data_IF_461502686435
#
_entry.id   IF_461502686435
#
_cell.length_a   1.000
_cell.length_b   1.000
_cell.length_c   1.000
_cell.angle_alpha   90.00
_cell.angle_beta   90.00
_cell.angle_gamma   90.00
#
_symmetry.space_group_name_H-M   'P 1'
#
loop_
_entity.id
_entity.type
_entity.pdbx_description
1 polymer ?
#
# COMPACT_ATOMS: atom_id res chain seq x y z
N UNK A 1 10.47 -9.31 28.53
CA UNK A 1 8.85 -9.52 27.71
C UNK A 1 8.72 -8.17 26.71
N UNK A 2 7.61 -8.37 26.15
CA UNK A 2 7.42 -7.48 25.35
C UNK A 2 5.54 -6.86 25.32
N UNK A 3 5.72 -5.55 25.40
CA UNK A 3 4.16 -5.28 25.75
C UNK A 3 4.04 -5.07 24.31
N UNK A 4 2.65 -5.59 24.67
CA UNK A 4 1.50 -5.79 23.30
C UNK A 4 0.16 -5.21 23.74
N UNK A 5 -0.21 -4.88 22.25
CA UNK A 5 -1.47 -4.50 22.41
C UNK A 5 -2.49 -5.95 21.63
N UNK A 6 -3.05 -7.04 21.56
CA UNK A 6 -4.04 -7.86 21.26
C UNK A 6 -5.42 -7.35 20.85
N UNK A 7 -5.62 -7.74 19.27
CA UNK A 7 -7.23 -7.37 18.71
C UNK A 7 -7.34 -9.00 18.26
N UNK A 8 -8.79 -9.55 18.76
CA UNK A 8 -9.26 -10.57 18.65
C UNK A 8 -10.45 -10.20 17.47
N UNK A 9 -11.17 -11.63 16.61
CA UNK A 9 -11.86 -11.57 16.09
C UNK A 9 -13.21 -10.55 16.38
N UNK A 10 -13.42 -11.07 17.77
CA UNK A 10 -14.64 -10.95 18.11
C UNK A 10 -14.63 -8.94 17.97
N UNK A 11 -13.67 -8.33 17.57
CA UNK A 11 -13.28 -7.01 17.50
C UNK A 11 -12.94 -6.38 19.39
N UNK A 12 -13.01 -7.37 20.11
CA UNK A 12 -12.35 -6.61 21.69
C UNK A 12 -11.00 -6.84 21.83
N UNK A 13 -10.46 -6.13 22.71
CA UNK A 13 -8.80 -5.67 23.04
C UNK A 13 -8.29 -5.93 24.20
N UNK A 14 -7.25 -6.27 24.23
CA UNK A 14 -6.87 -6.67 25.60
C UNK A 14 -5.04 -5.75 25.61
N UNK A 15 -4.62 -5.46 26.49
CA UNK A 15 -3.64 -4.63 26.59
C UNK A 15 -2.42 -5.61 27.71
N UNK A 16 -1.15 -6.03 27.67
CA UNK A 16 -0.61 -6.89 28.71
C UNK A 16 0.77 -6.87 27.67
N UNK A 17 1.29 -8.22 28.18
CA UNK A 17 2.86 -8.52 28.15
C UNK A 17 2.87 -9.92 27.50
N UNK A 18 3.75 -10.34 26.64
CA UNK A 18 4.01 -11.62 25.96
C UNK A 18 5.55 -11.94 26.56
N UNK A 19 5.83 -12.83 27.12
CA UNK A 19 7.12 -13.01 27.87
C UNK A 19 7.69 -13.84 26.34
N UNK A 20 7.10 -14.87 25.33
CA UNK A 20 7.25 -15.79 24.42
C UNK A 20 6.37 -15.66 23.15
N UNK A 21 6.86 -15.34 22.11
CA UNK A 21 5.58 -15.34 20.90
C UNK A 21 6.49 -16.49 19.91
N UNK A 22 5.52 -17.37 19.80
CA UNK A 22 5.89 -18.42 18.65
C UNK A 22 4.58 -18.68 17.58
N UNK A 23 4.64 -17.83 16.36
CA UNK A 23 3.38 -17.95 15.54
C UNK A 23 3.11 -19.90 15.44
N UNK A 24 3.45 -20.97 15.34
CA UNK A 24 3.56 -22.17 14.93
C UNK A 24 2.95 -22.85 16.43
N UNK A 25 2.90 -22.32 17.10
CA UNK A 25 1.99 -22.57 18.41
C UNK A 25 0.28 -22.67 18.59
N UNK A 26 -0.11 -23.34 18.96
CA UNK A 26 -1.47 -23.29 18.73
C UNK A 26 -2.31 -21.88 19.94
N UNK A 27 -1.04 -21.70 20.83
CA UNK A 27 -0.94 -20.99 22.20
C UNK A 27 -0.11 -20.07 22.38
N UNK A 28 -0.65 -18.95 22.87
CA UNK A 28 0.40 -17.80 23.22
C UNK A 28 0.10 -17.27 24.52
N UNK A 29 1.14 -17.14 25.27
CA UNK A 29 1.29 -16.81 26.96
C UNK A 29 0.99 -15.39 27.08
N UNK A 30 0.06 -15.09 27.81
CA UNK A 30 -0.38 -13.40 28.04
C UNK A 30 -0.14 -12.72 29.57
N UNK A 31 0.13 -12.00 29.83
CA UNK A 31 -0.26 -11.54 31.58
C UNK A 31 -0.21 -9.84 31.45
N UNK A 32 -1.24 -9.80 32.22
CA UNK A 32 -1.98 -8.96 32.25
C UNK A 32 -1.96 -8.77 34.12
N UNK A 33 -2.05 -6.96 33.71
CA UNK A 33 -2.32 -6.90 35.78
C UNK A 33 -3.69 -6.91 36.08
N UNK A 34 -3.74 -7.89 37.31
CA UNK A 34 -4.89 -8.34 38.00
C UNK A 34 -5.70 -6.62 38.31
N UNK A 35 -7.08 -7.04 38.11
CA UNK A 35 -7.92 -6.08 38.63
C UNK A 35 -7.42 -5.22 40.27
N UNK A 36 -6.84 -5.48 41.06
CA UNK A 36 -5.99 -5.10 42.50
C UNK A 36 -4.77 -4.30 42.05
N UNK A 37 -4.04 -4.82 40.74
CA UNK A 37 -3.21 -3.74 40.45
C UNK A 37 -2.02 -4.35 40.87
N UNK A 38 -1.96 -5.27 41.82
CA UNK A 38 -0.88 -5.91 42.80
C UNK A 38 -0.05 -6.75 42.51
N UNK A 39 -0.58 -7.63 41.43
CA UNK A 39 -0.28 -9.11 40.73
C UNK A 39 -0.52 -9.40 39.56
N UNK A 40 0.45 -9.67 39.00
CA UNK A 40 0.79 -10.25 36.93
C UNK A 40 -0.35 -11.46 37.31
N UNK A 41 -1.78 -11.78 36.01
CA UNK A 41 -2.61 -12.85 35.78
C UNK A 41 -1.85 -13.17 34.55
N UNK A 42 -1.34 -14.47 34.65
CA UNK A 42 -0.85 -15.47 33.22
C UNK A 42 -2.20 -16.27 33.13
N UNK A 43 -1.96 -15.82 31.71
CA UNK A 43 -3.53 -16.31 30.78
C UNK A 43 -2.91 -16.90 29.70
N UNK A 44 -3.93 -18.47 29.05
CA UNK A 44 -2.63 -18.53 27.95
C UNK A 44 -4.32 -18.11 26.42
N UNK A 45 -4.06 -17.40 25.92
CA UNK A 45 -4.88 -17.04 24.45
C UNK A 45 -4.42 -18.21 23.17
N UNK A 46 -5.49 -18.70 22.60
CA UNK A 46 -5.54 -19.47 21.58
C UNK A 46 -5.38 -18.50 20.40
N UNK A 47 -4.54 -18.94 19.30
CA UNK A 47 -3.61 -18.12 18.02
C UNK A 47 -5.08 -17.83 17.13
N UNK A 48 -5.91 -18.86 17.47
CA UNK A 48 -7.17 -18.93 16.03
C UNK A 48 -7.99 -17.59 16.34
N UNK A 49 -8.05 -16.83 17.91
CA UNK A 49 -8.86 -16.26 18.20
C UNK A 49 -8.14 -14.46 18.12
N UNK A 50 -7.15 -14.68 17.94
CA UNK A 50 -6.08 -13.41 17.54
C UNK A 50 -6.37 -12.78 15.71
N UNK A 51 -6.68 -11.65 15.80
CA UNK A 51 -6.80 -10.89 14.79
C UNK A 51 -5.34 -10.40 14.14
N UNK A 52 -4.77 -9.72 14.99
CA UNK A 52 -3.22 -9.71 14.96
C UNK A 52 -2.81 -8.98 16.85
N UNK A 53 -1.78 -8.82 16.81
CA UNK A 53 -0.74 -8.51 17.84
C UNK A 53 0.14 -7.21 17.29
N UNK A 54 -0.21 -6.36 18.06
CA UNK A 54 0.59 -5.06 17.99
C UNK A 54 1.84 -4.97 18.76
N UNK A 55 3.30 -5.47 18.83
CA UNK A 55 3.99 -5.32 19.41
C UNK A 55 4.95 -3.30 19.55
N UNK A 56 4.65 -3.36 20.81
CA UNK A 56 5.02 -1.69 20.89
C UNK A 56 6.26 -1.74 21.56
N UNK A 57 6.76 -0.21 20.61
CA UNK A 57 8.18 0.43 20.34
C UNK A 57 8.64 0.77 22.05
N UNK A 58 10.11 0.53 22.60
CA UNK A 58 10.39 0.14 23.47
C UNK A 58 10.52 1.49 24.64
N UNK A 59 10.40 2.69 23.69
CA UNK A 59 10.69 4.10 24.35
C UNK A 59 9.33 4.86 25.09
N UNK A 60 8.79 4.31 25.80
CA UNK A 60 8.61 4.50 27.23
C UNK A 60 9.02 3.97 28.33
N UNK A 61 10.04 4.69 28.54
CA UNK A 61 11.01 4.09 29.81
C UNK A 61 12.09 3.33 29.45
N UNK A 62 13.10 3.55 29.75
CA UNK A 62 14.76 3.06 30.20
C UNK A 62 15.67 2.09 29.41
N UNK A 63 16.75 2.72 29.45
CA UNK A 63 18.01 2.05 28.75
C UNK A 63 18.24 0.91 29.65
N UNK A 64 19.14 0.02 29.43
CA UNK A 64 20.18 -0.67 29.68
C UNK A 64 19.83 -2.68 30.35
N UNK A 65 20.67 -3.00 29.71
CA UNK A 65 21.52 -4.81 29.78
C UNK A 65 19.87 -5.96 30.15
N UNK A 66 20.38 -6.80 29.29
CA UNK A 66 20.94 -7.44 29.68
C UNK A 66 20.96 -8.79 28.52
N UNK A 67 21.78 -9.33 27.69
CA UNK A 67 22.31 -10.14 27.53
C UNK A 67 21.39 -11.69 26.60
N UNK A 68 21.71 -11.84 25.31
CA UNK A 68 23.03 -13.00 25.10
C UNK A 68 22.10 -14.43 25.10
N UNK A 69 21.42 -15.12 24.13
CA UNK A 69 21.28 -16.36 24.04
C UNK A 69 19.83 -17.17 23.48
N UNK A 70 19.56 -17.30 22.36
CA UNK A 70 20.12 -17.87 21.40
C UNK A 70 20.53 -18.19 20.00
N UNK A 71 22.03 -17.92 19.74
CA UNK A 71 22.74 -18.37 18.98
C UNK A 71 22.34 -19.53 18.42
N UNK A 72 21.33 -19.40 17.37
CA UNK A 72 21.07 -20.68 16.82
C UNK A 72 19.84 -20.21 15.45
N UNK A 73 19.90 -19.42 15.19
CA UNK A 73 18.66 -18.69 14.16
C UNK A 73 19.40 -17.59 13.73
N UNK A 74 20.92 -17.36 13.45
CA UNK A 74 21.80 -16.50 13.11
C UNK A 74 22.25 -17.02 11.79
N UNK A 75 21.12 -17.72 10.69
CA UNK A 75 21.14 -17.75 9.47
C UNK A 75 20.28 -16.82 8.86
N UNK A 76 19.52 -16.23 9.26
CA UNK A 76 18.65 -15.70 8.67
C UNK A 76 18.31 -14.01 9.10
N UNK A 77 19.44 -13.24 9.52
CA UNK A 77 19.52 -12.14 9.23
C UNK A 77 20.00 -11.59 8.24
N UNK A 78 19.01 -10.64 7.86
CA UNK A 78 18.94 -9.65 6.79
C UNK A 78 18.30 -9.73 5.40
N UNK A 79 16.87 -9.42 5.69
CA UNK A 79 16.09 -9.37 4.56
C UNK A 79 15.09 -8.63 4.85
N UNK A 80 14.91 -6.71 4.19
CA UNK A 80 14.00 -6.74 4.00
C UNK A 80 13.05 -6.46 3.06
N UNK A 81 11.94 -7.25 2.80
CA UNK A 81 11.87 -7.81 1.43
C UNK A 81 10.35 -7.33 1.30
N UNK A 82 9.44 -7.28 1.44
CA UNK A 82 8.02 -6.81 0.53
C UNK A 82 7.66 -5.39 1.37
N UNK A 83 7.11 -4.53 0.28
CA UNK A 83 5.95 -3.68 1.22
C UNK A 83 4.56 -4.14 1.12
N UNK A 84 3.69 -4.23 1.80
CA UNK A 84 2.24 -4.84 1.95
C UNK A 84 1.64 -3.42 1.91
N UNK A 85 0.52 -3.85 1.32
CA UNK A 85 -0.56 -3.18 1.49
C UNK A 85 -2.01 -4.18 2.16
N UNK A 86 -2.08 -4.65 3.67
CA UNK A 86 -2.92 -5.85 3.74
C UNK A 86 -4.37 -4.61 4.19
N UNK A 87 -5.23 -6.05 3.56
CA UNK A 87 -6.83 -5.23 3.70
C UNK A 87 -7.43 -6.43 4.59
N UNK A 88 -8.05 -6.14 5.50
CA UNK A 88 -8.52 -7.08 6.51
C UNK A 88 -10.21 -7.02 6.35
N UNK A 89 -10.45 -8.11 6.92
CA UNK A 89 -12.35 -8.44 6.53
C UNK A 89 -13.35 -7.12 7.39
N UNK A 90 -12.84 -6.53 8.48
CA UNK A 90 -13.33 -5.78 8.96
C UNK A 90 -13.33 -4.36 8.16
N UNK A 91 -12.37 -4.31 6.95
CA UNK A 91 -12.48 -2.88 6.38
C UNK A 91 -10.71 -2.40 6.53
N UNK A 92 -10.03 -2.39 8.17
CA UNK A 92 -9.20 -1.95 8.32
C UNK A 92 -7.84 -2.60 7.32
N UNK A 93 -7.24 -1.22 7.05
CA UNK A 93 -5.95 -1.30 6.06
C UNK A 93 -4.94 -0.93 6.93
N UNK A 94 -3.89 -1.81 6.30
CA UNK A 94 -2.59 -1.93 7.37
C UNK A 94 -1.25 -1.59 6.00
N UNK A 95 -0.73 -0.94 6.13
CA UNK A 95 0.72 -0.72 5.07
C UNK A 95 1.85 -0.62 6.18
N UNK A 96 2.69 -1.29 5.75
CA UNK A 96 3.84 -1.87 6.08
C UNK A 96 5.12 -2.28 5.49
N UNK A 97 5.69 -3.22 6.17
CA UNK A 97 6.86 -3.82 4.78
C UNK A 97 7.11 -5.44 6.03
N UNK A 98 7.72 -6.09 5.30
CA UNK A 98 7.47 -7.35 5.78
C UNK A 98 9.02 -8.03 5.00
N UNK A 99 9.46 -8.87 5.76
CA UNK A 99 10.89 -10.05 5.57
C UNK A 99 10.36 -11.13 4.94
N UNK A 100 8.63 -11.69 4.89
CA UNK A 100 8.82 -12.66 4.14
C UNK A 100 7.27 -13.03 3.99
N UNK A 101 6.27 -13.06 2.87
CA UNK A 101 4.85 -13.38 2.77
C UNK A 101 4.71 -14.38 1.94
N UNK A 102 3.60 -15.58 2.38
CA UNK A 102 3.52 -16.39 1.26
C UNK A 102 1.72 -16.25 1.56
N UNK A 103 0.82 -15.92 0.71
CA UNK A 103 -0.62 -15.88 0.23
C UNK A 103 -0.86 -17.94 1.24
N UNK A 104 -0.06 -18.81 1.28
CA UNK A 104 -0.35 -19.51 1.54
C UNK A 104 -0.01 -19.94 3.45
N UNK A 105 0.64 -19.34 3.71
CA UNK A 105 0.89 -19.22 5.16
C UNK A 105 0.10 -18.76 6.11
N UNK A 106 -0.60 -19.04 7.31
CA UNK A 106 -1.52 -19.42 8.08
C UNK A 106 -1.21 -17.77 8.70
N UNK A 107 -0.33 -16.99 8.82
CA UNK A 107 -0.15 -15.72 9.35
C UNK A 107 1.53 -15.06 8.88
N UNK A 108 1.55 -13.92 8.92
CA UNK A 108 2.37 -13.26 9.18
C UNK A 108 3.05 -12.26 9.92
N UNK A 109 4.15 -11.44 9.26
CA UNK A 109 4.52 -9.81 10.51
C UNK A 109 4.40 -9.01 9.11
N UNK A 110 4.23 -7.95 9.95
CA UNK A 110 4.10 -6.24 8.78
C UNK A 110 4.60 -5.34 10.13
N UNK A 111 5.59 -4.94 9.62
CA UNK A 111 6.39 -3.52 10.39
C UNK A 111 5.60 -2.20 10.04
N UNK A 112 5.40 -1.45 10.40
CA UNK A 112 4.28 -0.27 10.05
C UNK A 112 5.10 0.82 9.32
N UNK A 113 4.44 1.26 8.26
CA UNK A 113 5.45 1.96 7.53
C UNK A 113 5.40 3.70 8.23
N UNK A 114 4.02 3.47 9.05
CA UNK A 114 3.48 4.91 9.55
C UNK A 114 4.46 5.27 10.35
N UNK A 115 5.04 6.31 11.19
CA UNK A 115 6.20 6.42 11.61
C UNK A 115 5.50 6.62 13.27
N UNK A 116 3.88 7.36 13.05
CA UNK A 116 3.27 7.65 14.32
C UNK A 116 2.88 6.17 14.77
N UNK A 117 2.83 5.35 14.28
CA UNK A 117 2.46 3.78 14.68
C UNK A 117 3.24 3.26 16.01
N UNK A 118 2.73 2.88 17.31
CA UNK A 118 3.28 2.92 18.31
C UNK A 118 3.52 1.51 18.39
N UNK A 119 3.55 0.30 16.91
CA UNK A 119 4.33 -0.18 16.96
C UNK A 119 5.68 -0.70 16.66
N UNK A 120 6.28 -1.67 17.20
CA UNK A 120 7.59 -1.98 16.25
C UNK A 120 7.15 -3.90 14.97
N UNK A 121 6.55 -4.35 14.94
CA UNK A 121 5.95 -4.87 14.71
C UNK A 121 4.72 -5.60 14.81
N UNK A 122 3.89 -6.45 13.64
CA UNK A 122 2.81 -6.17 13.76
C UNK A 122 2.52 -8.07 13.23
N UNK A 123 1.79 -8.79 14.50
CA UNK A 123 1.43 -10.04 13.79
C UNK A 123 0.15 -10.10 13.30
N UNK A 124 -0.03 -10.54 11.46
CA UNK A 124 -1.35 -10.87 11.39
C UNK A 124 -1.61 -11.87 11.19
N UNK A 125 -3.01 -12.56 11.55
CA UNK A 125 -3.53 -13.76 11.47
C UNK A 125 -4.00 -13.65 10.07
N UNK A 126 -3.39 -14.58 8.54
CA UNK A 126 -3.71 -14.48 7.47
C UNK A 126 -5.82 -15.06 7.44
N UNK A 127 -5.78 -15.24 8.37
CA UNK A 127 -7.42 -15.84 8.42
C UNK A 127 -8.66 -14.58 8.31
N UNK A 128 -7.90 -13.56 8.74
CA UNK A 128 -8.42 -11.77 9.04
C UNK A 128 -8.64 -10.88 7.37
N UNK A 129 -7.59 -11.52 6.24
CA UNK A 129 -6.80 -10.68 5.42
C UNK A 129 -7.77 -11.07 4.52
N UNK A 130 -8.40 -10.37 3.75
CA UNK A 130 -8.92 -10.14 2.35
C UNK A 130 -8.35 -10.24 1.47
N UNK A 131 -7.36 -9.13 1.41
CA UNK A 131 -6.44 -9.17 0.11
C UNK A 131 -5.06 -8.66 0.91
N UNK A 132 -4.03 -8.68 -0.21
CA UNK A 132 -2.77 -8.73 0.15
C UNK A 132 -1.83 -7.82 -0.83
N UNK A 133 -1.87 -6.72 -1.25
CA UNK A 133 -1.23 -6.14 -2.21
C UNK A 133 0.64 -6.21 -1.88
N UNK A 134 1.27 -6.56 -3.00
CA UNK A 134 2.83 -6.90 -2.93
C UNK A 134 3.29 -5.73 -3.81
N UNK A 135 3.53 -4.64 -3.26
CA UNK A 135 4.58 -3.84 -3.47
C UNK A 135 5.93 -4.42 -4.07
N UNK A 136 6.45 -4.93 -5.30
CA UNK A 136 8.53 -4.78 -4.84
C UNK A 136 9.12 -3.87 -4.45
N UNK A 137 10.24 -3.92 -4.09
CA UNK A 137 11.07 -3.12 -3.52
C UNK A 137 12.16 -2.97 -4.21
N UNK A 138 12.99 -2.24 -5.09
CA UNK A 138 14.06 -1.38 -5.52
C UNK A 138 15.41 -2.78 -5.18
N UNK A 139 15.47 -2.38 -3.95
CA UNK A 139 16.59 -3.52 -3.74
C UNK A 139 16.42 -4.84 -3.06
N UNK A 140 15.61 -5.22 -3.53
CA UNK A 140 15.05 -6.85 -3.58
C UNK A 140 14.96 -7.21 -4.98
N UNK A 141 14.29 -6.13 -6.08
CA UNK A 141 14.78 -6.20 -7.53
C UNK A 141 16.09 -6.57 -7.81
N UNK A 142 16.96 -5.82 -7.40
CA UNK A 142 18.50 -5.83 -7.56
C UNK A 142 19.36 -7.82 -6.74
N UNK A 143 18.38 -7.64 -5.84
CA UNK A 143 18.85 -9.32 -5.34
C UNK A 143 18.23 -10.04 -6.07
N UNK A 144 17.02 -10.24 -6.34
CA UNK A 144 16.11 -11.31 -7.37
C UNK A 144 17.25 -11.29 -8.56
N UNK A 145 17.38 -9.90 -9.18
CA UNK A 145 18.00 -10.40 -10.37
C UNK A 145 19.52 -10.46 -10.59
N UNK A 146 20.13 -10.74 -8.87
CA UNK A 146 21.51 -11.21 -8.65
C UNK A 146 22.56 -10.51 -8.76
N UNK A 147 21.87 -9.04 -9.05
CA UNK A 147 22.69 -7.47 -9.28
C UNK A 147 23.39 -7.44 -7.91
N UNK A 148 22.55 -7.55 -6.94
CA UNK A 148 23.79 -7.51 -5.02
C UNK A 148 23.48 -8.58 -4.59
N UNK A 149 23.76 -9.30 -3.59
CA UNK A 149 23.83 -10.09 -2.64
C UNK A 149 23.16 -9.31 -1.67
N UNK A 150 22.04 -10.47 -0.74
CA UNK A 150 21.73 -9.64 0.25
C UNK A 150 22.51 -8.94 1.49
N UNK A 151 23.61 -9.18 2.01
CA UNK A 151 24.74 -8.95 2.41
C UNK A 151 25.09 -7.18 1.92
N UNK A 152 24.59 -6.93 0.81
CA UNK A 152 25.37 -5.75 0.00
C UNK A 152 24.26 -5.47 0.26
N UNK A 153 22.88 -5.60 -0.16
CA UNK A 153 21.86 -4.42 -0.09
C UNK A 153 21.27 -4.20 1.87
N UNK A 154 21.50 -5.02 2.81
CA UNK A 154 21.75 -4.92 4.48
C UNK A 154 22.81 -3.69 4.49
N UNK A 155 24.02 -3.87 4.18
CA UNK A 155 24.76 -2.54 4.02
C UNK A 155 24.41 -1.13 3.24
N UNK A 156 24.20 -1.20 2.71
CA UNK A 156 23.51 0.14 1.97
C UNK A 156 22.39 0.24 2.47
N UNK A 157 21.27 -0.33 3.14
CA UNK A 157 20.16 0.24 4.00
C UNK A 157 20.83 0.61 5.18
N UNK A 158 22.02 0.14 6.18
CA UNK A 158 22.66 0.30 7.61
C UNK A 158 22.92 2.26 7.32
N UNK A 159 23.67 1.88 5.88
CA UNK A 159 23.78 3.56 5.49
C UNK A 159 22.82 4.70 5.24
N UNK A 160 21.98 3.91 4.75
CA UNK A 160 20.51 4.72 4.36
C UNK A 160 20.04 5.17 5.95
N UNK A 161 19.88 4.55 6.68
CA UNK A 161 19.18 4.37 8.10
C UNK A 161 20.19 5.71 8.68
N UNK A 162 21.00 5.85 9.07
CA UNK A 162 22.16 6.93 9.22
C UNK A 162 21.91 8.35 8.11
N UNK A 163 21.82 8.19 6.91
CA UNK A 163 21.34 9.43 6.28
C UNK A 163 20.15 9.28 5.60
N UNK A 164 19.46 9.42 6.03
CA UNK A 164 17.60 9.22 5.50
C UNK A 164 17.39 10.20 4.31
N UNK A 165 18.51 10.69 3.79
CA UNK A 165 18.14 11.61 2.62
C UNK A 165 18.85 10.90 1.92
N UNK A 166 19.74 9.86 1.78
CA UNK A 166 20.35 9.22 0.62
C UNK A 166 19.37 8.11 -0.01
N UNK A 167 18.92 8.01 -1.25
CA UNK A 167 18.05 6.75 -1.97
C UNK A 167 18.77 5.22 -1.90
N UNK A 168 18.51 4.06 -1.69
CA UNK A 168 19.26 2.87 -2.06
C UNK A 168 19.60 2.93 -2.77
N UNK A 169 19.13 3.24 -3.94
CA UNK A 169 20.01 3.27 -5.43
C UNK A 169 20.96 3.92 -5.67
N UNK A 170 21.15 5.05 -5.29
CA UNK A 170 22.69 6.00 -5.48
C UNK A 170 23.69 5.31 -4.42
N UNK A 171 23.14 5.25 -2.95
CA UNK A 171 24.19 4.32 -2.07
C UNK A 171 24.81 2.98 -2.41
N UNK A 172 24.00 2.09 -3.24
CA UNK A 172 24.62 1.05 -4.27
C UNK A 172 25.56 0.89 -5.37
N UNK A 173 24.88 2.88 -6.02
CA UNK A 173 25.56 3.09 -7.06
C UNK A 173 26.73 3.50 -6.59
N UNK A 174 26.83 4.12 -5.24
CA UNK A 174 28.43 4.84 -4.99
C UNK A 174 29.13 3.76 -4.37
N UNK A 175 28.89 2.93 -3.74
CA UNK A 175 28.91 2.16 -3.33
C UNK A 175 30.24 0.84 -4.93
N UNK A 176 29.39 0.99 -5.80
CA UNK A 176 30.26 0.48 -6.94
C UNK A 176 29.70 -1.04 -7.01
N UNK A 177 28.50 -1.30 -6.32
CA UNK A 177 27.61 -2.43 -6.22
C UNK A 177 26.89 -2.68 -7.57
N UNK A 178 26.30 -1.57 -8.03
CA UNK A 178 25.58 -1.69 -9.62
C UNK A 178 26.17 -0.57 -10.20
N UNK A 179 25.99 -0.46 -11.60
CA UNK A 179 26.35 0.39 -12.78
C UNK A 179 25.04 1.41 -12.31
N UNK A 180 25.40 2.60 -12.67
CA UNK A 180 24.15 3.65 -13.50
C UNK A 180 23.18 2.90 -14.15
N UNK A 181 23.70 2.51 -15.58
CA UNK A 181 22.83 1.92 -16.43
C UNK A 181 22.06 0.22 -15.59
N UNK A 182 22.77 0.07 -14.78
CA UNK A 182 22.08 -1.47 -14.26
C UNK A 182 20.66 -0.94 -13.15
N UNK A 183 21.12 0.32 -12.54
CA UNK A 183 20.08 1.17 -11.46
C UNK A 183 18.75 1.53 -12.32
N UNK A 184 19.21 1.93 -13.56
CA UNK A 184 18.07 2.52 -14.22
C UNK A 184 17.23 1.69 -14.68
N UNK A 185 18.04 0.60 -15.41
CA UNK A 185 17.20 -0.84 -16.13
C UNK A 185 16.34 -1.14 -14.94
N UNK A 186 16.70 -1.89 -13.78
CA UNK A 186 16.01 -1.85 -12.67
C UNK A 186 14.70 -0.86 -11.81
N UNK A 187 14.72 0.42 -12.33
CA UNK A 187 14.05 1.36 -11.94
C UNK A 187 13.04 1.12 -12.65
N UNK A 188 13.40 1.05 -14.35
CA UNK A 188 12.48 0.37 -15.43
C UNK A 188 11.76 -0.78 -15.22
N UNK A 189 12.47 -1.56 -14.54
CA UNK A 189 11.36 -3.02 -14.21
C UNK A 189 10.53 -2.70 -12.84
N UNK A 190 10.98 -1.54 -12.38
CA UNK A 190 10.16 -1.64 -11.15
C UNK A 190 8.96 -0.47 -11.64
N UNK A 191 9.27 0.44 -12.81
CA UNK A 191 8.10 1.06 -12.90
C UNK A 191 7.24 0.23 -13.95
N UNK A 192 7.72 -1.24 -14.74
CA UNK A 192 7.18 -1.89 -15.55
C UNK A 192 6.21 -2.91 -14.39
N UNK A 193 6.88 -3.01 -13.32
CA UNK A 193 5.95 -3.97 -12.32
C UNK A 193 4.65 -3.05 -11.73
N UNK A 194 4.88 -1.61 -12.08
CA UNK A 194 3.35 -0.77 -12.07
C UNK A 194 2.41 -2.02 -13.04
N UNK A 195 2.32 -3.23 -12.74
CA UNK A 195 1.54 -4.39 -13.19
C UNK A 195 0.24 -3.45 -14.40
N UNK A 196 0.86 -3.84 -15.79
CA UNK A 196 0.35 -2.99 -16.97
C UNK A 196 -1.33 -3.43 -16.14
N UNK A 197 -2.21 -2.68 -16.70
CA UNK A 197 -4.13 -2.78 -16.44
C UNK A 197 -4.62 -3.85 -16.99
N UNK A 198 -4.05 -4.23 -17.92
CA UNK A 198 -4.26 -5.06 -18.35
C UNK A 198 -3.98 -6.92 -17.90
N UNK A 199 -2.57 -6.94 -17.73
CA UNK A 199 -2.16 -7.93 -16.98
C UNK A 199 -2.74 -8.30 -15.64
N UNK A 200 -3.39 -6.94 -14.95
CA UNK A 200 -4.19 -6.67 -13.89
C UNK A 200 -5.33 -8.12 -13.57
N UNK A 201 -5.82 -7.41 -15.05
CA UNK A 201 -7.27 -7.47 -15.25
C UNK A 201 -7.66 -9.10 -15.84
N UNK A 202 -5.96 -9.66 -16.49
CA UNK A 202 -5.95 -11.18 -16.47
C UNK A 202 -5.70 -12.04 -15.47
N UNK A 203 -4.76 -11.23 -14.09
CA UNK A 203 -4.59 -12.33 -13.10
C UNK A 203 -5.64 -12.37 -12.20
N UNK A 204 -6.10 -11.40 -12.29
CA UNK A 204 -7.81 -11.37 -11.57
C UNK A 204 -8.92 -12.00 -12.10
N UNK A 205 -8.60 -12.31 -13.19
CA UNK A 205 -9.66 -13.23 -13.95
C UNK A 205 -10.82 -12.60 -14.75
N UNK A 206 -10.62 -11.32 -15.00
CA UNK A 206 -11.60 -10.72 -15.36
C UNK A 206 -11.66 -10.26 -16.95
N UNK A 207 -10.38 -10.64 -17.29
CA UNK A 207 -10.12 -10.54 -19.03
C UNK A 207 -9.34 -11.95 -18.88
N UNK A 208 -9.76 -12.59 -20.31
CA UNK A 208 -8.95 -13.57 -20.62
C UNK A 208 -7.95 -12.64 -21.71
N UNK A 209 -6.43 -13.91 -21.76
CA UNK A 209 -5.34 -13.19 -22.56
C UNK A 209 -5.76 -12.80 -23.98
N UNK A 210 -6.83 -13.62 -24.56
CA UNK A 210 -7.27 -13.29 -26.50
C UNK A 210 -7.89 -11.96 -26.14
N UNK A 211 -8.73 -11.70 -25.19
CA UNK A 211 -9.62 -10.49 -25.21
C UNK A 211 -8.46 -9.48 -24.84
N UNK A 212 -7.71 -9.42 -23.85
CA UNK A 212 -6.52 -8.28 -24.03
C UNK A 212 -5.45 -7.84 -24.81
N UNK A 213 -5.19 -9.50 -25.65
CA UNK A 213 -4.20 -9.26 -27.18
C UNK A 213 -5.10 -8.39 -27.98
N UNK A 214 -6.95 -8.65 -27.80
CA UNK A 214 -7.62 -8.06 -29.01
C UNK A 214 -7.66 -6.34 -28.60
N UNK A 215 -8.32 -6.07 -27.50
CA UNK A 215 -7.94 -4.37 -26.93
C UNK A 215 -6.76 -3.96 -27.36
N UNK A 216 -5.81 -4.96 -26.78
CA UNK A 216 -4.46 -3.68 -27.60
C UNK A 216 -4.22 -3.72 -28.74
N UNK A 217 -4.58 -4.59 -29.42
CA UNK A 217 -4.75 -4.16 -30.70
C UNK A 217 -5.31 -2.96 -31.55
N UNK A 218 -6.53 -2.90 -31.16
CA UNK A 218 -7.39 -1.43 -30.99
C UNK A 218 -7.04 -0.11 -30.72
N UNK A 219 -6.16 -0.68 -29.70
CA UNK A 219 -5.02 0.59 -28.84
C UNK A 219 -4.37 0.99 -29.71
N UNK A 220 -3.58 -0.16 -30.40
CA UNK A 220 -2.35 0.15 -31.39
C UNK A 220 -2.61 1.08 -32.84
N UNK A 221 -4.01 1.30 -33.17
CA UNK A 221 -4.86 1.62 -33.84
C UNK A 221 -5.25 2.87 -33.50
N UNK A 222 -5.85 2.68 -32.56
CA UNK A 222 -6.44 4.52 -32.37
C UNK A 222 -5.73 4.94 -30.68
N UNK A 223 -4.40 5.67 -30.77
CA UNK A 223 -3.97 5.77 -29.76
C UNK A 223 -4.32 6.98 -28.92
N UNK A 224 -5.39 7.52 -29.32
CA UNK A 224 -6.01 8.21 -28.02
C UNK A 224 -6.93 7.94 -27.33
N UNK A 225 -7.51 6.75 -27.52
CA UNK A 225 -7.98 5.87 -26.77
C UNK A 225 -7.23 4.98 -25.49
N UNK A 226 -7.80 4.87 -24.62
CA UNK A 226 -7.01 4.44 -23.49
C UNK A 226 -7.60 2.69 -23.02
N UNK A 227 -7.03 2.05 -22.64
CA UNK A 227 -7.07 0.48 -22.81
C UNK A 227 -8.17 0.49 -21.95
N UNK A 228 -8.52 0.97 -21.15
CA UNK A 228 -9.79 0.68 -19.85
C UNK A 228 -10.87 1.22 -20.91
N UNK A 229 -11.00 2.18 -21.85
CA UNK A 229 -12.36 2.60 -22.70
C UNK A 229 -12.69 1.77 -23.77
N UNK A 230 -11.27 1.23 -24.43
CA UNK A 230 -11.84 0.22 -25.67
C UNK A 230 -12.39 -1.01 -24.90
N UNK A 231 -11.86 -1.47 -23.85
CA UNK A 231 -12.28 -2.76 -22.87
C UNK A 231 -13.99 -2.55 -23.13
N UNK A 232 -14.26 -1.80 -22.12
CA UNK A 232 -15.63 -0.72 -21.70
C UNK A 232 -16.36 -1.07 -23.44
N UNK A 233 -15.83 -0.39 -24.06
CA UNK A 233 -16.92 -0.65 -25.56
C UNK A 233 -16.33 -1.77 -26.40
N UNK A 234 -15.56 -2.55 -26.23
CA UNK A 234 -15.81 -4.15 -26.77
C UNK A 234 -17.10 -4.78 -25.27
N UNK A 235 -17.10 -4.11 -24.45
CA UNK A 235 -18.49 -4.93 -23.50
C UNK A 235 -17.83 -5.67 -22.60
N UNK A 236 -16.18 -6.08 -22.42
CA UNK A 236 -15.44 -7.20 -21.87
C UNK A 236 -15.44 -6.81 -20.59
N UNK A 237 -15.47 -5.24 -20.04
CA UNK A 237 -15.41 -4.94 -18.27
C UNK A 237 -16.48 -3.94 -18.59
N UNK A 238 -17.19 -3.46 -17.60
CA UNK A 238 -17.95 -2.43 -17.04
C UNK A 238 -16.64 -1.21 -16.26
N UNK A 239 -16.75 0.13 -16.59
CA UNK A 239 -16.86 1.09 -15.88
C UNK A 239 -16.16 1.00 -14.88
N UNK A 240 -17.10 0.19 -13.50
CA UNK A 240 -16.44 -0.14 -11.93
C UNK A 240 -15.49 -1.09 -12.09
N UNK A 241 -15.14 -2.31 -13.01
CA UNK A 241 -14.27 -2.97 -13.12
C UNK A 241 -13.30 -2.35 -13.36
N UNK A 242 -13.01 -1.68 -14.08
CA UNK A 242 -11.60 -0.28 -14.74
C UNK A 242 -11.18 0.42 -13.40
N UNK A 243 -12.39 0.86 -12.77
CA UNK A 243 -11.74 1.58 -12.03
C UNK A 243 -11.62 0.77 -10.30
N UNK A 244 -11.66 0.23 -10.40
CA UNK A 244 -11.61 -1.26 -9.25
C UNK A 244 -10.47 -1.29 -9.39
N UNK A 245 -9.51 -1.85 -10.82
CA UNK A 245 -8.72 -2.45 -11.02
C UNK A 245 -7.69 -1.54 -10.88
N UNK A 246 -7.81 -0.42 -11.21
CA UNK A 246 -6.49 1.09 -11.38
C UNK A 246 -6.72 1.29 -10.16
N UNK A 247 -7.84 1.38 -9.20
CA UNK A 247 -7.50 1.76 -7.79
C UNK A 247 -6.67 0.53 -6.97
N UNK A 248 -6.77 -0.46 -7.23
CA UNK A 248 -5.17 -1.45 -7.21
C UNK A 248 -4.47 -1.41 -7.36
N UNK A 249 -3.91 -1.29 -8.43
CA UNK A 249 -2.64 -0.95 -9.10
C UNK A 249 -2.16 0.51 -8.72
N UNK A 250 -2.89 1.27 -8.11
CA UNK A 250 -2.24 2.54 -7.87
C UNK A 250 -2.72 3.09 -6.63
N UNK A 251 -3.20 2.22 -5.40
CA UNK A 251 -3.37 2.46 -4.16
C UNK A 251 -3.83 3.47 -3.78
N UNK A 252 -4.63 3.77 -4.16
CA UNK A 252 -6.09 5.06 -4.30
C UNK A 252 -7.31 5.05 -4.09
N UNK A 253 -8.24 4.96 -3.69
CA UNK A 253 -9.97 5.08 -3.61
C UNK A 253 -9.93 5.47 -5.22
N UNK A 254 -11.51 4.94 -5.32
CA UNK A 254 -12.01 5.20 -6.49
C UNK A 254 -13.66 6.09 -6.35
N UNK A 255 -13.85 6.64 -7.14
CA UNK A 255 -15.94 7.30 -7.11
C UNK A 255 -16.45 6.69 -8.18
N UNK A 256 -17.45 6.84 -8.12
CA UNK A 256 -18.70 6.56 -9.31
C UNK A 256 -18.79 7.97 -9.86
N UNK A 257 -19.04 8.66 -10.68
CA UNK A 257 -19.14 9.81 -10.75
C UNK A 257 -20.63 9.90 -11.25
N UNK A 258 -20.67 8.93 -11.80
CA UNK A 258 -22.15 8.63 -12.79
C UNK A 258 -23.75 8.91 -11.91
N UNK A 259 -23.51 8.99 -10.72
CA UNK A 259 -24.36 8.68 -9.72
C UNK A 259 -24.69 10.01 -8.41
N UNK A 260 -23.65 10.54 -8.61
CA UNK A 260 -22.75 11.54 -7.87
C UNK A 260 -23.65 12.93 -8.13
N UNK A 261 -24.17 13.96 -7.71
CA UNK A 261 -24.78 15.35 -7.66
C UNK A 261 -23.27 15.95 -6.65
N UNK A 262 -22.60 16.77 -7.41
CA UNK A 262 -21.59 17.75 -7.26
C UNK A 262 -22.38 19.22 -6.80
N UNK A 263 -22.17 19.51 -5.36
CA UNK A 263 -22.47 20.35 -4.82
C UNK A 263 -21.40 21.91 -5.82
N UNK A 264 -22.70 22.95 -5.65
CA UNK A 264 -22.41 23.86 -7.12
C UNK A 264 -20.95 24.84 -6.02
N UNK A 265 -21.06 24.93 -4.97
CA UNK A 265 -20.03 25.60 -4.35
C UNK A 265 -18.28 24.84 -4.21
N UNK A 266 -18.97 23.21 -4.31
CA UNK A 266 -17.43 22.63 -4.76
C UNK A 266 -16.76 22.94 -5.99
N UNK A 267 -17.50 23.16 -7.14
CA UNK A 267 -17.09 22.98 -8.41
C UNK A 267 -16.52 24.13 -8.79
N UNK A 268 -16.67 25.23 -8.32
CA UNK A 268 -15.96 26.36 -7.97
C UNK A 268 -14.28 26.46 -7.30
N UNK A 269 -14.40 25.71 -6.59
CA UNK A 269 -13.15 25.39 -5.67
C UNK A 269 -11.78 25.42 -6.58
N UNK A 270 -12.05 24.80 -8.29
CA UNK A 270 -10.77 24.87 -9.07
C UNK A 270 -10.60 25.95 -9.96
N UNK A 271 -9.87 26.65 -10.64
CA UNK A 271 -9.93 27.38 -11.99
C UNK A 271 -10.39 26.21 -13.33
N UNK A 272 -11.33 27.03 -13.74
CA UNK A 272 -11.78 25.99 -14.98
C UNK A 272 -10.65 25.57 -15.97
N UNK A 273 -9.69 26.08 -16.25
CA UNK A 273 -9.03 25.84 -17.24
C UNK A 273 -8.10 24.91 -16.66
N UNK A 274 -7.72 24.90 -15.66
CA UNK A 274 -7.52 23.65 -14.65
C UNK A 274 -8.09 22.47 -15.26
N UNK A 275 -9.46 22.34 -14.75
CA UNK A 275 -10.44 21.24 -14.93
C UNK A 275 -10.36 20.95 -15.89
N UNK A 276 -10.51 21.89 -16.98
CA UNK A 276 -10.69 21.49 -19.05
C UNK A 276 -9.50 20.79 -18.95
N UNK A 277 -7.97 21.81 -19.08
CA UNK A 277 -6.85 20.88 -19.37
C UNK A 277 -6.68 19.62 -18.80
N UNK A 278 -6.54 19.27 -17.62
CA UNK A 278 -6.09 17.74 -16.88
C UNK A 278 -7.26 17.10 -16.89
N UNK A 279 -8.67 17.11 -17.12
CA UNK A 279 -9.66 16.52 -17.06
C UNK A 279 -9.48 15.96 -15.81
N UNK A 280 -10.23 16.79 -14.89
CA UNK A 280 -9.88 16.97 -13.24
C UNK A 280 -11.57 17.71 -12.89
N UNK A 281 -12.21 16.83 -11.94
CA UNK A 281 -13.39 16.91 -11.59
C UNK A 281 -13.18 17.33 -9.73
N UNK A 282 -13.54 18.26 -9.23
CA UNK A 282 -13.91 18.52 -8.12
C UNK A 282 -15.16 17.87 -7.32
N UNK A 283 -15.31 17.47 -6.50
CA UNK A 283 -15.88 16.35 -6.27
C UNK A 283 -16.46 16.78 -4.54
N UNK A 284 -15.70 16.52 -3.67
CA UNK A 284 -16.20 16.90 -2.26
C UNK A 284 -15.38 17.86 -1.62
N UNK A 285 -15.57 18.45 -0.53
CA UNK A 285 -15.04 19.29 0.19
C UNK A 285 -15.33 18.47 1.77
N UNK A 286 -14.14 18.25 2.42
CA UNK A 286 -14.09 17.79 3.63
C UNK A 286 -13.13 18.49 4.74
N UNK A 287 -13.98 18.67 6.12
CA UNK A 287 -13.18 18.97 7.50
C UNK A 287 -13.40 20.99 6.72
N UNK A 288 -13.43 21.11 5.60
CA UNK A 288 -13.08 22.97 5.52
C UNK A 288 -11.46 23.54 4.99
N UNK A 289 -10.61 21.66 4.65
CA UNK A 289 -9.64 22.07 4.60
C UNK A 289 -9.12 21.07 3.52
N UNK A 290 -9.70 19.70 3.08
CA UNK A 290 -9.56 18.91 2.20
C UNK A 290 -10.23 19.19 0.99
N UNK A 291 -9.70 19.17 -0.48
CA UNK A 291 -10.57 18.66 -1.63
C UNK A 291 -10.71 17.48 -2.20
N UNK A 292 -11.70 16.60 -2.07
CA UNK A 292 -11.19 15.15 -3.18
C UNK A 292 -11.55 15.90 -4.90
N UNK A 293 -10.48 15.45 -5.77
CA UNK A 293 -10.87 15.47 -7.03
C UNK A 293 -10.62 14.30 -7.25
N UNK A 294 -11.69 14.20 -8.41
CA UNK A 294 -11.73 13.05 -9.46
C UNK A 294 -10.83 12.91 -10.25
N UNK A 295 -10.17 12.01 -10.56
CA UNK A 295 -9.27 12.15 -12.25
C UNK A 295 -9.13 10.70 -12.83
N UNK A 296 -9.02 10.16 -13.80
CA UNK A 296 -8.50 9.21 -14.23
C UNK A 296 -7.16 8.76 -14.05
N UNK A 297 -6.11 9.87 -14.29
CA UNK A 297 -4.75 9.72 -14.03
C UNK A 297 -4.45 10.26 -13.04
N UNK A 298 -4.55 10.02 -11.62
CA UNK A 298 -4.48 10.36 -10.10
C UNK A 298 -3.12 10.10 -9.94
N UNK A 299 -2.48 10.21 -10.38
CA UNK A 299 -0.67 9.92 -10.12
C UNK A 299 -0.11 11.04 -11.01
N UNK A 300 -0.40 11.18 -12.01
CA UNK A 300 0.03 12.64 -12.83
C UNK A 300 0.60 13.63 -11.84
N UNK A 301 1.95 13.77 -11.85
CA UNK A 301 2.62 14.78 -10.96
C UNK A 301 2.31 16.19 -11.24
N UNK A 302 2.02 16.70 -13.00
CA UNK A 302 1.86 17.82 -13.65
C UNK A 302 0.52 18.24 -13.23
N UNK A 303 -0.38 17.54 -13.53
CA UNK A 303 -1.79 17.47 -13.03
C UNK A 303 -2.11 17.97 -11.44
N UNK A 304 -1.62 17.09 -10.53
CA UNK A 304 -1.19 17.59 -9.28
C UNK A 304 -0.82 18.23 -8.78
N UNK A 305 0.09 18.84 -9.73
CA UNK A 305 0.83 20.41 -9.24
C UNK A 305 -0.20 21.39 -9.22
N UNK A 306 -0.47 21.21 -10.87
CA UNK A 306 -1.49 22.43 -11.13
C UNK A 306 -2.84 22.32 -10.18
N UNK A 307 -3.45 21.01 -10.09
CA UNK A 307 -4.50 21.48 -9.13
C UNK A 307 -3.91 21.84 -7.54
N UNK A 308 -3.14 21.56 -7.21
CA UNK A 308 -2.41 22.08 -5.69
C UNK A 308 -2.66 23.58 -6.32
N UNK A 309 -1.78 24.10 -7.20
CA UNK A 309 -1.74 25.51 -6.98
C UNK A 309 -2.95 26.52 -7.83
N UNK A 310 -3.86 25.11 -8.29
CA UNK A 310 -5.13 26.59 -8.37
C UNK A 310 -6.43 26.49 -7.22
N UNK A 311 -6.14 25.34 -5.86
CA UNK A 311 -6.55 26.07 -4.77
C UNK A 311 -5.78 26.42 -3.81
N UNK A 312 -6.03 26.83 -2.40
CA UNK A 312 -5.92 26.75 -1.36
C UNK A 312 -5.79 25.82 -0.29
N UNK A 313 -6.90 24.64 -0.69
CA UNK A 313 -7.19 23.69 -0.46
C UNK A 313 -6.04 22.61 -0.10
N UNK A 314 -5.81 21.52 0.81
CA UNK A 314 -5.46 20.33 0.64
C UNK A 314 -5.84 19.43 -0.28
N UNK A 315 -5.55 18.89 -1.21
CA UNK A 315 -5.74 17.98 -2.70
C UNK A 315 -5.53 16.47 -1.98
N UNK A 316 -6.74 15.98 -1.79
CA UNK A 316 -6.77 14.13 -2.14
C UNK A 316 -6.94 13.96 -3.57
N UNK A 317 -6.67 12.48 -4.11
CA UNK A 317 -7.24 12.27 -5.77
C UNK A 317 -7.81 10.98 -5.95
N UNK A 318 -8.67 10.54 -5.90
CA UNK A 318 -9.62 9.79 -6.23
C UNK A 318 -9.73 9.50 -8.35
N UNK A 319 -9.67 7.86 -8.06
CA UNK A 319 -9.91 7.36 -9.48
C UNK A 319 -11.75 7.74 -9.58
N UNK A 320 -11.52 8.05 -10.97
CA UNK A 320 -12.87 8.00 -11.82
C UNK A 320 -12.87 7.63 -13.42
N UNK A 321 -13.79 6.84 -14.11
CA UNK A 321 -13.81 6.39 -15.07
C UNK A 321 -13.64 7.52 -16.31
N UNK A 322 -12.91 7.46 -16.96
CA UNK A 322 -12.77 8.56 -17.90
C UNK A 322 -14.19 8.62 -18.86
N UNK A 323 -15.06 8.12 -19.02
CA UNK A 323 -16.54 8.72 -19.43
C UNK A 323 -17.10 9.11 -18.67
N UNK A 324 -16.95 9.03 -17.58
CA UNK A 324 -17.95 9.50 -16.40
C UNK A 324 -17.58 11.18 -16.04
N UNK A 325 -16.02 10.70 -16.26
CA UNK A 325 -15.25 12.28 -16.11
C UNK A 325 -15.39 12.99 -17.40
N UNK A 326 -15.52 12.59 -18.90
CA UNK A 326 -16.00 13.53 -19.61
C UNK A 326 -17.28 14.41 -19.85
N UNK A 327 -18.57 13.24 -19.48
CA UNK A 327 -20.03 13.62 -19.59
C UNK A 327 -19.77 14.35 -17.95
N UNK A 328 -19.42 14.17 -16.54
CA UNK A 328 -19.03 15.46 -15.92
C UNK A 328 -18.87 16.97 -16.24
N UNK A 329 -17.71 16.62 -17.18
CA UNK A 329 -17.34 18.11 -17.47
C UNK A 329 -17.95 18.37 -18.50
N UNK A 330 -19.16 17.38 -19.20
CA UNK A 330 -20.07 18.33 -20.04
C UNK A 330 -20.87 18.67 -19.66
N UNK A 331 -21.67 18.15 -18.17
CA UNK A 331 -22.81 18.57 -17.90
C UNK A 331 -22.80 19.59 -16.47
N UNK A 332 -21.78 19.37 -15.78
CA UNK A 332 -21.64 20.63 -15.08
C UNK A 332 -20.54 21.97 -15.58
N UNK A 333 -19.46 21.75 -16.56
CA UNK A 333 -19.02 22.88 -16.74
C UNK A 333 -19.07 23.47 -17.98
N UNK A 334 -19.85 22.36 -19.25
CA UNK A 334 -20.17 22.94 -20.58
C UNK A 334 -19.22 22.93 -21.27
N UNK A 335 -18.17 21.87 -20.90
CA UNK A 335 -16.49 21.22 -21.96
C UNK A 335 -17.17 20.39 -23.03
N UNK A 336 -16.80 20.73 -24.11
CA UNK A 336 -16.59 19.46 -25.31
C UNK A 336 -16.10 18.93 -25.95
#
# INVERSE_FOLDING_TARGET
MSKVVIQFLDGTSKRGDIPFFNPAKQTVPFETASEDGKSLVQTTLHIEEIKKILFLKKDAAEESAIRKETIAQTQFAGTVAYKLIVEMNDGEVLTGTTLKYSPQEKSFFLTPLNPGDPSERIYINSRCVTKVDQKRLLGRMLVDAKLISGNQLQNALNVQAENRKKLIGQILVEQELISRKQLDESLDVQKEDRSLLGEILVRAQYLTREQLDRALLIQKENRKKRLGQILVELKYLTPDDICLALASQLGCAWIDLSSLTIPEDVLGLLPCDVVQKYEVVPVERKFGELLIVASAQPRNEEMRRAVAEGTTMRTEFVIAYDGHIAAALENYYGFS
#
